data_IF_339729874676
#
_entry.id   IF_339729874676
#
_cell.length_a   1.000
_cell.length_b   1.000
_cell.length_c   1.000
_cell.angle_alpha   90.00
_cell.angle_beta   90.00
_cell.angle_gamma   90.00
#
_symmetry.space_group_name_H-M   'P 1'
#
loop_
_entity.id
_entity.type
_entity.pdbx_description
1 polymer ?
#
# COMPACT_ATOMS: atom_id res chain seq x y z
N UNK A 1 1.94 -10.49 7.36
CA UNK A 1 2.97 -10.91 6.86
C UNK A 1 4.47 -9.92 6.66
N UNK A 2 5.41 -10.83 7.64
CA UNK A 2 6.94 -9.84 7.28
C UNK A 2 7.78 -10.15 6.46
N UNK A 3 8.00 -9.06 5.40
CA UNK A 3 8.53 -9.30 4.30
C UNK A 3 9.95 -9.01 4.04
N UNK A 4 11.05 -9.21 3.88
CA UNK A 4 12.23 -8.90 3.61
C UNK A 4 13.02 -8.61 2.17
N UNK A 5 12.52 -6.84 1.94
CA UNK A 5 12.87 -6.57 0.69
C UNK A 5 12.76 -6.90 -0.50
N UNK A 6 11.35 -6.64 -0.98
CA UNK A 6 11.12 -6.71 -2.57
C UNK A 6 9.67 -6.07 -2.29
N UNK A 7 8.80 -4.76 -1.48
CA UNK A 7 8.06 -4.13 -1.20
C UNK A 7 7.68 -3.35 -2.72
N UNK A 8 7.18 -3.10 -3.43
CA UNK A 8 6.74 -2.05 -4.53
C UNK A 8 5.61 -1.39 -3.52
N UNK A 9 5.40 -0.12 -4.01
CA UNK A 9 4.46 0.79 -3.75
C UNK A 9 2.97 0.40 -3.80
N UNK A 10 2.87 -0.31 -5.25
CA UNK A 10 2.01 -1.11 -5.39
C UNK A 10 1.37 -2.27 -4.42
N UNK A 11 2.15 -2.88 -3.46
CA UNK A 11 1.86 -3.59 -2.71
C UNK A 11 1.37 -2.60 -1.72
N UNK A 12 1.78 -1.69 -1.24
CA UNK A 12 0.47 -0.89 0.01
C UNK A 12 -0.73 -0.13 -0.30
N UNK A 13 -0.84 -0.75 -1.57
CA UNK A 13 -2.36 -0.20 -2.18
C UNK A 13 -3.49 -1.64 -1.43
N UNK A 14 -4.69 -0.92 -0.54
CA UNK A 14 -5.49 -1.34 -0.08
C UNK A 14 -6.51 -1.74 -1.26
N UNK A 15 -6.54 -2.98 -2.06
CA UNK A 15 -7.92 -3.27 -2.75
C UNK A 15 -9.26 -3.15 -2.08
N UNK A 16 -9.32 -3.67 -0.68
CA UNK A 16 -10.57 -3.96 -0.40
C UNK A 16 -11.07 -2.59 0.43
N UNK A 17 -9.84 -1.62 0.58
CA UNK A 17 -10.97 0.01 1.00
C UNK A 17 -11.34 0.60 -0.01
N UNK A 18 -12.49 1.42 0.86
CA UNK A 18 -13.57 2.07 -0.04
C UNK A 18 -13.10 3.29 -1.47
N UNK A 19 -12.19 4.16 -0.42
CA UNK A 19 -11.15 4.90 -1.14
C UNK A 19 -10.71 4.49 -2.34
N UNK A 20 -9.76 3.09 -2.34
CA UNK A 20 -9.48 2.67 -3.48
C UNK A 20 -10.50 2.15 -4.83
N UNK A 21 -11.48 1.47 -3.73
CA UNK A 21 -12.85 0.79 -5.29
C UNK A 21 -13.34 2.49 -5.69
N UNK A 22 -13.28 3.30 -4.80
CA UNK A 22 -13.72 4.63 -5.84
C UNK A 22 -12.91 5.57 -6.76
N UNK A 23 -12.03 5.78 -6.50
CA UNK A 23 -10.80 6.14 -6.84
C UNK A 23 -9.34 5.68 -7.44
N UNK A 24 -9.14 4.83 -7.10
CA UNK A 24 -7.69 4.11 -7.14
C UNK A 24 -8.12 2.93 -8.26
N UNK A 25 -9.05 2.45 -8.57
CA UNK A 25 -8.81 1.42 -9.94
C UNK A 25 -8.15 1.38 -10.72
N UNK A 26 -7.38 2.55 -11.36
CA UNK A 26 -7.02 2.58 -12.73
C UNK A 26 -5.43 2.58 -12.11
N UNK A 27 -4.96 2.80 -11.11
CA UNK A 27 -3.67 2.40 -10.95
C UNK A 27 -3.34 0.94 -10.59
N UNK A 28 -3.83 -0.15 -10.62
CA UNK A 28 -3.28 -1.36 -10.91
C UNK A 28 -1.97 -1.43 -12.10
N UNK A 29 -2.09 -0.34 -13.12
CA UNK A 29 -1.44 -0.82 -14.68
C UNK A 29 -0.72 0.77 -14.31
N UNK A 30 -0.58 1.38 -13.44
CA UNK A 30 0.15 3.04 -13.11
C UNK A 30 1.53 2.60 -12.69
N UNK A 31 2.30 3.67 -13.10
CA UNK A 31 3.76 3.75 -12.35
C UNK A 31 4.03 4.02 -10.95
N UNK A 32 4.30 3.59 -10.38
CA UNK A 32 5.18 4.02 -8.66
C UNK A 32 4.78 4.96 -8.21
N UNK A 33 5.41 6.01 -8.75
CA UNK A 33 5.10 7.46 -8.57
C UNK A 33 3.66 7.99 -8.57
N UNK A 34 2.73 7.66 -9.32
CA UNK A 34 1.49 7.91 -9.43
C UNK A 34 0.30 7.34 -7.98
N UNK A 35 1.21 6.14 -8.11
CA UNK A 35 0.57 5.16 -6.84
C UNK A 35 0.91 6.08 -5.62
N UNK A 36 1.99 6.43 -5.63
CA UNK A 36 2.72 7.03 -4.61
C UNK A 36 2.08 8.16 -3.90
N UNK A 37 1.62 9.22 -4.82
CA UNK A 37 0.91 10.68 -4.97
C UNK A 37 -0.55 9.77 -4.78
N UNK A 38 -0.63 9.08 -5.06
CA UNK A 38 -2.56 8.58 -4.66
C UNK A 38 -2.51 8.22 -3.34
N UNK A 39 -1.44 7.62 -2.74
CA UNK A 39 -1.72 7.38 -1.16
C UNK A 39 -1.09 8.53 -0.12
N UNK A 40 -0.15 9.40 -0.68
CA UNK A 40 -0.01 10.14 -0.02
C UNK A 40 -0.96 11.27 0.45
N UNK A 41 -1.78 11.45 -0.54
CA UNK A 41 -3.58 12.17 -1.08
C UNK A 41 -4.40 11.64 -0.10
N UNK A 42 -4.63 10.05 -0.05
CA UNK A 42 -5.54 8.93 0.11
C UNK A 42 -4.77 8.30 1.33
N UNK A 43 -4.63 8.31 2.26
CA UNK A 43 -3.83 7.30 3.38
C UNK A 43 -4.81 6.29 3.26
N UNK A 44 -6.34 6.31 3.85
CA UNK A 44 -7.17 5.33 3.87
C UNK A 44 -7.07 3.77 2.92
N UNK A 45 -6.40 4.48 1.68
CA UNK A 45 -6.16 3.40 0.65
C UNK A 45 -5.00 2.31 0.85
N UNK A 46 -4.41 2.83 1.66
CA UNK A 46 -3.11 2.44 2.00
C UNK A 46 -3.37 0.93 3.08
N UNK A 47 -2.47 0.30 2.72
CA UNK A 47 -2.62 -1.26 3.65
C UNK A 47 -2.08 -0.54 4.91
N UNK A 48 -2.62 -1.22 6.42
CA UNK A 48 -1.92 -0.22 7.60
C UNK A 48 -2.66 -1.96 8.48
N UNK A 49 -1.98 -1.73 9.94
CA UNK A 49 -0.47 -0.24 9.96
C UNK A 49 0.60 -0.97 9.51
N UNK A 50 1.41 -0.25 9.09
CA UNK A 50 2.98 -0.68 8.82
C UNK A 50 3.80 -0.17 9.62
N UNK A 51 4.68 -1.76 9.85
CA UNK A 51 5.77 -1.33 10.56
C UNK A 51 7.02 -1.24 10.22
N UNK A 52 7.90 -0.87 10.42
CA UNK A 52 9.19 -0.57 10.06
C UNK A 52 10.60 -0.44 10.77
N UNK A 53 11.01 -2.29 10.91
CA UNK A 53 12.10 -2.62 11.53
C UNK A 53 13.25 -1.94 10.86
N UNK A 54 14.62 -2.51 11.31
CA UNK A 54 16.18 -2.19 10.89
C UNK A 54 16.23 -3.25 9.91
N UNK A 55 15.26 -4.32 9.80
CA UNK A 55 15.85 -5.16 8.57
C UNK A 55 13.93 -5.92 8.07
N UNK A 56 13.20 -5.31 8.73
CA UNK A 56 11.93 -5.94 8.29
C UNK A 56 10.82 -4.69 7.96
N UNK A 57 10.02 -5.00 7.15
CA UNK A 57 8.36 -4.03 6.68
C UNK A 57 7.49 -4.97 6.93
N UNK A 58 6.69 -4.96 8.16
CA UNK A 58 5.46 -5.21 8.41
C UNK A 58 4.05 -4.66 7.53
N UNK A 59 3.61 -5.34 6.73
CA UNK A 59 2.51 -4.89 5.80
C UNK A 59 0.95 -5.24 6.51
N UNK A 60 0.18 -4.56 7.29
CA UNK A 60 -1.05 -5.17 7.80
C UNK A 60 -1.10 -5.74 9.45
N UNK A 61 -1.98 -6.69 9.86
CA UNK A 61 -1.56 -7.08 10.84
C UNK A 61 -2.20 -8.71 10.13
N UNK A 62 -1.85 -9.84 10.27
CA UNK A 62 -2.95 -11.10 10.35
C UNK A 62 -3.12 -11.51 11.88
N UNK A 63 -4.01 -12.11 11.97
CA UNK A 63 -4.63 -12.89 13.36
C UNK A 63 -3.97 -13.82 13.86
#
# INVERSE_FOLDING_TARGET
>A
MAELGEITVHDLLNKKSKTYKELGKELDGSNELAVAGFLSTNPKAMVRPLLAGINELIIGFED
#
